data_IF_648969972512
#
_entry.id   IF_648969972512
#
_cell.length_a   1.000
_cell.length_b   1.000
_cell.length_c   1.000
_cell.angle_alpha   90.00
_cell.angle_beta   90.00
_cell.angle_gamma   90.00
#
_symmetry.space_group_name_H-M   'P 1'
#
loop_
_entity.id
_entity.type
_entity.pdbx_description
1 polymer ?
#
# COMPACT_ATOMS: atom_id res chain seq x y z
N UNK A 1 -0.36 5.87 -15.21
CA UNK A 1 1.78 4.78 -15.20
C UNK A 1 2.49 6.19 -15.05
N UNK A 2 2.55 6.94 -16.21
CA UNK A 2 3.75 7.67 -15.74
C UNK A 2 3.70 8.81 -14.71
N UNK A 3 2.62 9.02 -14.30
CA UNK A 3 2.27 10.06 -13.12
C UNK A 3 3.24 9.48 -11.76
N UNK A 4 2.64 7.86 -12.12
CA UNK A 4 2.82 6.87 -10.60
C UNK A 4 4.31 6.34 -10.86
N UNK A 5 5.00 6.36 -11.60
CA UNK A 5 6.39 6.16 -12.41
C UNK A 5 7.20 6.97 -11.73
N UNK A 6 6.36 8.61 -11.55
CA UNK A 6 7.13 9.55 -11.16
C UNK A 6 7.41 10.04 -10.09
N UNK A 7 6.13 9.31 -9.67
CA UNK A 7 5.93 9.51 -7.71
C UNK A 7 6.72 8.58 -6.95
N UNK A 8 7.13 7.22 -7.48
CA UNK A 8 8.15 6.07 -7.36
C UNK A 8 9.36 6.82 -7.20
N UNK A 9 9.37 7.85 -8.12
CA UNK A 9 10.74 8.34 -7.97
C UNK A 9 10.92 8.94 -7.35
N UNK A 10 10.05 10.14 -6.84
CA UNK A 10 10.09 11.49 -6.14
C UNK A 10 10.01 9.99 -4.96
N UNK A 11 9.41 8.85 -4.49
CA UNK A 11 9.56 8.26 -3.08
C UNK A 11 11.35 8.01 -2.81
N UNK A 12 11.43 7.61 -3.79
CA UNK A 12 12.68 7.06 -3.80
C UNK A 12 14.40 7.84 -3.17
N UNK A 13 14.04 9.00 -3.88
CA UNK A 13 14.39 10.22 -3.96
C UNK A 13 14.50 10.79 -1.86
N UNK A 14 13.41 11.04 -1.84
CA UNK A 14 12.93 11.04 -0.56
C UNK A 14 13.73 10.48 0.24
N UNK A 15 13.73 9.03 0.29
CA UNK A 15 14.33 8.34 1.17
C UNK A 15 15.90 8.05 1.08
N UNK A 16 16.68 8.16 0.00
CA UNK A 16 17.95 8.53 -0.55
C UNK A 16 18.10 10.11 0.87
N UNK A 17 17.31 11.34 0.55
CA UNK A 17 17.82 12.50 1.68
C UNK A 17 17.58 11.90 2.82
N UNK A 18 16.65 10.94 3.22
CA UNK A 18 15.91 11.13 4.96
C UNK A 18 17.74 10.23 5.72
N UNK A 19 18.36 9.18 4.83
CA UNK A 19 19.43 8.75 5.37
C UNK A 19 20.57 9.41 5.31
N UNK A 20 20.54 10.60 4.78
CA UNK A 20 21.82 11.93 4.82
C UNK A 20 22.17 11.63 3.53
N UNK A 21 22.08 11.29 2.26
CA UNK A 21 22.44 10.94 1.53
C UNK A 21 22.24 12.21 -0.20
N UNK A 22 23.32 12.51 -0.40
CA UNK A 22 22.65 13.88 -1.36
C UNK A 22 22.73 12.96 -2.75
N UNK A 23 21.63 12.96 -3.49
CA UNK A 23 20.65 12.60 -4.87
C UNK A 23 21.33 12.74 -5.62
N UNK A 24 21.86 13.98 -6.02
CA UNK A 24 22.80 15.17 -6.89
C UNK A 24 22.08 15.52 -8.23
N UNK A 25 22.25 15.62 -9.31
CA UNK A 25 20.76 15.95 -10.19
C UNK A 25 19.90 14.98 -10.77
N UNK A 26 19.34 14.57 -10.73
CA UNK A 26 18.14 13.38 -11.05
C UNK A 26 17.87 14.13 -12.73
N UNK A 27 18.28 12.77 -13.66
CA UNK A 27 17.87 13.01 -15.06
C UNK A 27 16.21 13.21 -15.05
N UNK A 28 15.81 14.22 -16.20
CA UNK A 28 14.35 14.20 -16.17
C UNK A 28 13.77 12.80 -16.68
N UNK A 29 14.29 11.64 -17.31
CA UNK A 29 13.88 10.70 -17.77
C UNK A 29 13.85 9.41 -17.16
N UNK A 30 14.89 9.61 -15.50
CA UNK A 30 15.38 8.94 -14.59
C UNK A 30 13.75 8.07 -14.63
N UNK A 31 12.63 8.72 -14.52
CA UNK A 31 11.09 7.83 -14.08
C UNK A 31 10.71 6.79 -14.88
N UNK A 32 11.35 6.78 -16.19
CA UNK A 32 11.41 5.75 -16.82
C UNK A 32 11.77 4.45 -16.40
N UNK A 33 13.04 3.70 -15.52
CA UNK A 33 12.84 3.12 -14.71
C UNK A 33 11.82 2.59 -13.89
N UNK A 34 11.13 3.66 -13.23
CA UNK A 34 9.93 2.84 -12.49
C UNK A 34 8.68 2.38 -13.42
N UNK A 35 8.78 2.34 -14.87
CA UNK A 35 7.71 2.50 -15.83
C UNK A 35 6.38 1.01 -15.53
N UNK A 36 7.69 0.03 -15.36
CA UNK A 36 6.67 -1.37 -15.02
C UNK A 36 6.45 -1.77 -13.57
N UNK A 37 7.09 -1.21 -12.91
CA UNK A 37 6.46 -1.33 -10.94
C UNK A 37 5.07 -0.29 -11.42
N UNK A 38 5.31 0.62 -11.98
CA UNK A 38 4.08 2.12 -12.19
C UNK A 38 2.88 1.35 -12.72
N UNK A 39 3.30 0.43 -13.61
CA UNK A 39 2.25 -0.44 -14.96
C UNK A 39 1.73 -1.45 -13.44
N UNK A 40 2.46 -2.06 -12.92
CA UNK A 40 1.85 -2.90 -12.09
C UNK A 40 0.94 -2.19 -11.10
N UNK A 41 1.14 -1.40 -10.13
CA UNK A 41 0.48 -0.87 -9.32
C UNK A 41 -0.72 -0.04 -9.32
N UNK A 42 -0.32 0.72 -10.80
CA UNK A 42 -1.57 0.87 -11.27
C UNK A 42 -2.66 -0.09 -11.55
N UNK A 43 -2.48 -1.36 -12.33
CA UNK A 43 -2.98 -2.23 -12.93
C UNK A 43 -3.46 -2.91 -11.45
N UNK A 44 -3.46 -3.31 -10.09
CA UNK A 44 -3.44 -3.94 -8.99
C UNK A 44 -4.81 -2.95 -8.48
N UNK A 45 -4.22 -1.68 -8.53
CA UNK A 45 -5.35 -0.54 -8.24
C UNK A 45 -6.80 -0.60 -8.93
N UNK A 46 -6.99 -0.82 -10.38
CA UNK A 46 -8.03 -0.85 -10.96
C UNK A 46 -8.50 -2.38 -10.92
N UNK A 47 -7.53 -2.97 -10.54
CA UNK A 47 -8.71 -4.82 -10.54
C UNK A 47 -8.58 -4.39 -8.86
N UNK A 48 -7.85 -4.33 -7.89
CA UNK A 48 -8.63 -4.17 -6.06
C UNK A 48 -10.26 -3.68 -6.32
N UNK A 49 -10.26 -1.90 -7.23
CA UNK A 49 -11.24 -1.04 -7.41
C UNK A 49 -12.68 -1.98 -7.62
N UNK A 50 -12.19 -2.46 -9.00
CA UNK A 50 -13.03 -3.39 -10.00
C UNK A 50 -13.75 -4.83 -9.11
N UNK A 51 -12.81 -5.51 -8.80
CA UNK A 51 -13.27 -6.37 -7.87
C UNK A 51 -14.42 -6.06 -6.63
N UNK A 52 -13.62 -4.60 -6.05
CA UNK A 52 -14.66 -4.43 -4.69
C UNK A 52 -16.04 -3.73 -5.43
N UNK A 53 -16.22 -3.76 -6.60
CA UNK A 53 -17.33 -2.39 -7.21
C UNK A 53 -17.88 -3.79 -7.62
N UNK A 54 -17.57 -4.80 -8.18
CA UNK A 54 -18.53 -6.08 -8.81
C UNK A 54 -19.23 -6.84 -8.19
N UNK A 55 -18.59 -7.05 -6.65
CA UNK A 55 -19.07 -7.77 -5.60
C UNK A 55 -19.74 -6.84 -4.39
N UNK A 56 -19.65 -5.58 -4.65
CA UNK A 56 -20.39 -4.96 -3.50
C UNK A 56 -19.58 -4.74 -1.87
N UNK A 57 -18.33 -4.84 -2.43
CA UNK A 57 -17.63 -5.01 -1.52
C UNK A 57 -17.45 -3.62 -0.65
N UNK A 58 -17.69 -3.15 0.57
CA UNK A 58 -17.54 -2.27 1.84
C UNK A 58 -17.04 -2.20 2.14
N UNK A 59 -16.33 -0.98 2.65
CA UNK A 59 -15.07 -0.66 3.37
C UNK A 59 -15.96 -0.76 4.83
N UNK A 60 -14.98 -1.60 5.41
CA UNK A 60 -15.31 -2.35 6.83
C UNK A 60 -15.12 -1.25 7.60
N UNK A 61 -15.88 -0.60 8.46
CA UNK A 61 -15.35 0.40 9.47
C UNK A 61 -14.61 0.14 10.90
N UNK A 62 -15.17 -1.14 11.14
CA UNK A 62 -14.07 -1.88 12.02
C UNK A 62 -13.08 -2.08 11.91
N UNK A 63 -12.59 -2.37 10.56
CA UNK A 63 -11.09 -2.53 10.01
C UNK A 63 -10.55 -1.39 9.95
N UNK A 64 -11.17 -0.01 9.35
CA UNK A 64 -10.23 0.91 9.07
C UNK A 64 -9.76 1.67 10.42
N UNK A 65 -10.87 1.45 11.95
CA UNK A 65 -10.46 1.87 13.02
C UNK A 65 -9.18 0.51 13.37
N UNK A 66 -9.07 -0.32 13.57
CA UNK A 66 -8.27 -1.14 13.86
C UNK A 66 -6.75 -0.97 13.30
N UNK A 67 -6.76 -0.56 11.47
CA UNK A 67 -5.80 -0.26 11.22
C UNK A 67 -5.77 1.42 11.52
N UNK A 68 -6.24 1.79 11.73
CA UNK A 68 -6.06 3.57 12.17
C UNK A 68 -5.22 3.35 13.62
N UNK A 69 -6.06 2.23 14.55
CA UNK A 69 -5.41 2.60 15.81
C UNK A 69 -3.48 1.78 16.40
N UNK A 70 -3.48 0.41 15.03
CA UNK A 70 -2.39 0.06 15.04
C UNK A 70 -1.02 1.47 14.18
N UNK A 71 -1.39 1.98 13.61
CA UNK A 71 -0.89 3.40 12.97
C UNK A 71 -0.24 4.08 14.31
N UNK A 72 -1.49 4.57 14.26
CA UNK A 72 -1.09 5.46 15.91
C UNK A 72 -0.29 4.93 17.16
N UNK A 73 -0.52 4.08 17.53
CA UNK A 73 0.39 3.04 18.56
C UNK A 73 1.43 3.04 18.22
N UNK A 74 2.12 3.28 16.92
CA UNK A 74 3.53 3.13 17.03
C UNK A 74 4.39 4.64 17.42
N UNK A 75 3.67 5.80 17.66
CA UNK A 75 3.69 6.33 17.97
C UNK A 75 3.77 7.20 19.71
N UNK A 76 4.31 7.90 20.56
CA UNK A 76 3.70 8.44 21.42
C UNK A 76 3.11 8.63 21.94
N UNK A 77 2.57 9.95 21.02
CA UNK A 77 1.03 10.20 20.97
C UNK A 77 -0.53 9.70 20.21
N UNK A 78 -0.92 8.83 20.38
CA UNK A 78 -1.91 8.25 19.61
C UNK A 78 -3.10 8.60 19.32
N UNK A 79 -3.28 9.61 20.13
CA UNK A 79 -4.78 10.40 19.86
C UNK A 79 -4.25 11.66 18.90
N UNK A 80 -3.08 12.14 19.18
CA UNK A 80 -3.17 12.86 17.98
C UNK A 80 -2.66 12.64 16.42
N UNK A 81 -2.22 10.76 16.24
CA UNK A 81 -2.03 10.78 15.29
C UNK A 81 -3.51 10.02 14.83
N UNK A 82 -4.82 10.01 15.57
CA UNK A 82 -5.73 9.72 14.85
C UNK A 82 -6.66 11.03 14.54
N UNK A 83 -6.03 12.19 15.49
CA UNK A 83 -7.36 13.40 15.32
C UNK A 83 -6.72 13.93 13.71
N UNK A 84 -5.15 13.54 13.46
CA UNK A 84 -4.32 14.27 12.15
C UNK A 84 -5.12 13.69 10.90
N UNK A 85 -4.87 12.56 11.20
CA UNK A 85 -5.87 11.12 10.68
C UNK A 85 -7.14 11.79 9.64
N UNK A 86 -7.92 12.29 10.71
CA UNK A 86 -9.58 12.61 10.94
C UNK A 86 -9.35 14.07 10.18
N UNK A 87 -8.74 15.07 10.14
CA UNK A 87 -8.48 16.44 10.04
C UNK A 87 -7.97 16.73 8.41
N UNK A 88 -7.09 15.59 8.21
CA UNK A 88 -6.06 15.18 6.88
C UNK A 88 -7.53 14.30 6.22
N UNK A 89 -8.24 15.15 4.77
CA UNK A 89 -8.76 13.75 4.41
C UNK A 89 -7.87 13.22 2.92
N UNK A 90 -7.09 13.29 2.65
CA UNK A 90 -5.91 13.30 2.16
C UNK A 90 -5.27 11.61 2.59
N UNK A 91 -4.90 11.68 4.06
CA UNK A 91 -4.42 10.58 4.47
C UNK A 91 -5.60 9.19 4.87
N UNK A 92 -6.63 10.39 4.92
CA UNK A 92 -7.42 9.56 5.57
C UNK A 92 -8.03 8.05 3.92
N UNK A 93 -8.43 9.10 3.36
CA UNK A 93 -8.33 8.30 1.58
C UNK A 93 -7.09 7.17 1.46
N UNK A 94 -6.44 7.47 1.71
CA UNK A 94 -4.82 6.91 2.03
C UNK A 94 -5.05 5.39 2.20
N UNK A 95 -5.68 5.90 3.89
CA UNK A 95 -5.89 4.58 4.72
C UNK A 95 -6.97 3.90 4.06
N UNK A 96 -7.96 4.68 3.74
CA UNK A 96 -9.09 4.05 3.51
C UNK A 96 -8.97 2.98 2.26
N UNK A 97 -8.00 3.48 1.02
CA UNK A 97 -7.77 2.51 0.10
C UNK A 97 -6.59 1.48 0.60
N UNK A 98 -6.15 1.53 1.72
CA UNK A 98 -5.21 0.46 1.91
C UNK A 98 -5.92 -0.50 2.93
N UNK A 99 -7.18 -0.36 3.12
CA UNK A 99 -8.38 -0.94 4.30
C UNK A 99 -8.98 -2.13 2.87
N UNK A 100 -9.33 -1.06 2.03
CA UNK A 100 -9.90 -1.43 0.80
C UNK A 100 -9.10 -3.18 -0.12
N UNK A 101 -8.31 -2.13 -0.03
CA UNK A 101 -7.08 -3.44 -0.52
C UNK A 101 -6.87 -5.18 -0.37
N UNK A 102 -6.45 -4.40 1.82
CA UNK A 102 -6.70 -5.70 2.39
C UNK A 102 -7.86 -6.58 2.20
N UNK A 103 -8.96 -5.96 2.23
CA UNK A 103 -10.47 -6.46 2.35
C UNK A 103 -10.46 -7.41 0.67
N UNK A 104 -10.12 -6.75 -0.01
CA UNK A 104 -10.64 -7.60 -1.72
C UNK A 104 -9.47 -9.03 -1.89
N UNK A 105 -8.17 -8.38 -1.22
CA UNK A 105 -7.02 -9.07 -1.34
C UNK A 105 -7.64 -10.98 -0.42
N UNK A 106 -8.27 -10.31 1.08
CA UNK A 106 -9.16 -11.41 1.87
C UNK A 106 -10.16 -11.99 0.96
N UNK A 107 -11.06 -11.40 0.61
CA UNK A 107 -12.37 -11.95 -0.32
C UNK A 107 -11.86 -12.76 -1.41
N UNK A 108 -10.44 -12.23 -2.29
CA UNK A 108 -10.22 -13.10 -3.21
C UNK A 108 -9.46 -14.52 -2.43
N UNK A 109 -8.81 -14.68 -1.77
CA UNK A 109 -8.05 -15.57 -0.89
C UNK A 109 -9.36 -16.82 -0.51
N UNK A 110 -9.95 -16.34 -0.02
CA UNK A 110 -11.23 -17.19 0.37
C UNK A 110 -11.65 -18.10 -0.91
N UNK A 111 -11.57 -17.46 -1.72
CA UNK A 111 -12.32 -18.27 -3.03
C UNK A 111 -11.61 -18.43 -4.15
N UNK A 112 -10.21 -18.66 -4.14
CA UNK A 112 -9.16 -18.69 -4.66
C UNK A 112 -8.89 -20.13 -4.54
N UNK A 113 -8.11 -21.13 -5.58
CA UNK A 113 -8.46 -22.74 -5.61
C UNK A 113 -6.85 -22.44 -4.48
N UNK A 114 -6.60 -23.06 -3.94
CA UNK A 114 -5.64 -23.23 -3.14
C UNK A 114 -5.10 -25.02 -2.35
N UNK A 115 -3.71 -25.15 -2.99
CA UNK A 115 -3.20 -26.46 -2.64
C UNK A 115 -2.60 -26.25 -1.05
N UNK A 116 -2.50 -27.17 -0.55
CA UNK A 116 -1.56 -26.99 1.09
C UNK A 116 -0.26 -27.97 0.70
N UNK A 117 0.70 -27.47 0.91
CA UNK A 117 1.70 -28.06 0.89
C UNK A 117 2.63 -28.19 2.28
N UNK A 118 2.54 -29.38 2.57
CA UNK A 118 3.59 -29.50 3.62
C UNK A 118 5.40 -29.18 3.54
N UNK A 119 5.67 -28.23 4.61
CA UNK A 119 6.74 -27.34 4.37
C UNK A 119 7.76 -28.04 5.32
N UNK A 120 8.96 -27.97 5.51
CA UNK A 120 9.82 -28.38 7.07
C UNK A 120 9.83 -26.58 7.05
N UNK A 121 10.60 -26.86 8.15
CA UNK A 121 10.71 -25.06 8.60
C UNK A 121 11.89 -24.60 8.36
N UNK A 122 12.79 -25.48 7.90
CA UNK A 122 14.25 -25.43 7.13
C UNK A 122 13.80 -24.59 5.35
N UNK A 123 12.85 -25.19 5.02
CA UNK A 123 12.26 -25.29 3.46
C UNK A 123 11.86 -23.47 3.12
N UNK A 124 10.77 -23.68 4.67
CA UNK A 124 9.91 -22.47 4.47
C UNK A 124 10.60 -20.87 4.66
N UNK A 125 12.14 -21.36 5.48
CA UNK A 125 12.73 -20.39 5.41
C UNK A 125 13.66 -19.32 4.33
N UNK A 126 14.02 -20.80 3.44
CA UNK A 126 14.45 -21.24 2.22
C UNK A 126 13.98 -20.09 1.62
N UNK A 127 12.82 -19.73 1.10
CA UNK A 127 11.95 -19.44 0.03
C UNK A 127 12.04 -17.32 -0.02
#
# INVERSE_FOLDING_TARGET
>A
VENEARAMLAQQVEQIRRNGQNVGEIPADAHEGFKDAAAKRVLVGLLVGEVARINDLRLEAKRLNETMRLIASTYEEPDQVIEMYRNAPQLMSGLQNRVMEEQVIDWIAERAQHTEEKLSFQDAIRQ
#
